data_IF_509464318691
#
_entry.id   IF_509464318691
#
_cell.length_a   1.000
_cell.length_b   1.000
_cell.length_c   1.000
_cell.angle_alpha   90.00
_cell.angle_beta   90.00
_cell.angle_gamma   90.00
#
_symmetry.space_group_name_H-M   'P 1'
#
loop_
_entity.id
_entity.type
_entity.pdbx_description
1 polymer ?
#
# COMPACT_ATOMS: atom_id res chain seq x y z
N UNK A 1 21.33 30.56 -4.44
CA UNK A 1 21.17 30.95 -2.74
C UNK A 1 19.72 30.83 -2.09
N UNK A 2 19.11 29.91 -2.38
CA UNK A 2 17.51 29.31 -1.79
C UNK A 2 17.12 28.69 -0.79
N UNK A 3 18.29 28.10 -0.44
CA UNK A 3 18.17 27.27 0.86
C UNK A 3 18.22 27.73 2.06
N UNK A 4 18.35 28.92 2.65
CA UNK A 4 18.48 29.31 3.80
C UNK A 4 16.69 29.86 4.34
N UNK A 5 15.72 30.55 3.31
CA UNK A 5 14.30 30.45 3.74
C UNK A 5 13.39 29.16 4.65
N UNK A 6 13.86 28.21 3.89
CA UNK A 6 13.29 26.80 4.37
C UNK A 6 13.98 26.39 5.60
N UNK A 7 14.64 26.45 5.78
CA UNK A 7 15.83 25.61 6.80
C UNK A 7 15.37 26.78 8.50
N UNK A 8 14.85 28.15 7.86
CA UNK A 8 14.25 28.57 9.26
C UNK A 8 13.17 28.52 9.03
N UNK A 9 11.89 28.17 8.80
CA UNK A 9 10.27 28.03 8.74
C UNK A 9 10.69 26.69 9.86
N UNK A 10 11.09 25.83 9.07
CA UNK A 10 11.52 24.40 9.88
C UNK A 10 11.74 24.66 11.32
N UNK A 11 12.53 25.57 11.58
CA UNK A 11 12.77 25.75 13.33
C UNK A 11 12.19 26.85 13.97
N UNK A 12 11.25 27.53 13.49
CA UNK A 12 10.25 28.37 13.65
C UNK A 12 9.20 27.47 13.79
N UNK A 13 8.91 26.54 13.29
CA UNK A 13 7.42 25.02 13.48
C UNK A 13 7.80 24.48 14.60
N UNK A 14 9.50 24.28 15.03
CA UNK A 14 9.93 23.00 15.86
C UNK A 14 9.52 24.08 16.97
N UNK A 15 10.18 25.01 17.24
CA UNK A 15 10.30 26.03 18.36
C UNK A 15 8.84 26.31 19.02
N UNK A 16 7.87 26.66 17.78
CA UNK A 16 6.43 26.79 18.21
C UNK A 16 5.66 25.44 18.83
N UNK A 17 6.15 24.53 18.08
CA UNK A 17 5.68 23.14 18.83
C UNK A 17 6.22 22.46 20.02
N UNK A 18 7.39 23.59 20.31
CA UNK A 18 8.10 23.22 21.64
C UNK A 18 7.55 24.38 23.19
N UNK A 19 7.34 25.94 21.80
CA UNK A 19 7.16 26.85 23.17
C UNK A 19 5.60 26.81 23.59
N UNK A 20 4.64 26.30 22.61
CA UNK A 20 3.07 25.96 22.55
C UNK A 20 2.99 24.87 24.28
N UNK A 21 3.01 24.21 24.22
CA UNK A 21 3.38 23.11 25.04
C UNK A 21 3.98 23.88 26.33
N UNK A 22 4.95 24.67 26.42
CA UNK A 22 5.78 25.17 27.70
C UNK A 22 5.15 26.27 28.45
N UNK A 23 4.19 26.97 27.66
CA UNK A 23 3.72 28.27 28.29
C UNK A 23 2.03 28.03 29.03
N UNK A 24 1.91 26.52 28.70
CA UNK A 24 0.94 25.69 29.51
C UNK A 24 -0.44 26.45 28.74
N UNK A 25 -0.79 26.42 27.29
CA UNK A 25 -1.76 26.82 26.25
C UNK A 25 -2.19 25.12 26.45
N UNK A 26 -1.55 24.35 26.65
CA UNK A 26 -1.94 22.81 26.12
C UNK A 26 -2.60 22.15 28.08
N UNK A 27 -3.25 21.61 27.84
CA UNK A 27 -3.11 20.52 29.10
C UNK A 27 -2.10 19.36 28.65
N UNK A 28 -1.98 18.91 29.65
CA UNK A 28 -1.19 17.32 29.67
C UNK A 28 -1.85 16.44 29.61
N UNK A 29 -1.43 15.19 28.29
CA UNK A 29 -2.34 14.55 27.69
C UNK A 29 -1.54 13.02 28.97
N UNK A 30 -2.55 12.46 29.85
CA UNK A 30 -2.61 11.47 30.91
C UNK A 30 -3.03 10.49 30.11
N UNK A 31 -1.96 9.48 29.45
CA UNK A 31 -2.59 7.98 29.23
C UNK A 31 -2.89 7.17 30.47
N UNK A 32 -3.70 6.23 29.94
CA UNK A 32 -4.35 5.22 31.04
C UNK A 32 -3.48 4.63 31.06
N UNK A 33 -3.60 3.69 32.01
CA UNK A 33 -2.31 2.42 32.73
C UNK A 33 -2.32 1.25 31.64
N UNK A 34 -1.50 1.36 30.31
CA UNK A 34 -1.61 0.49 28.91
C UNK A 34 -1.05 -0.86 29.71
N UNK A 35 -2.18 -1.99 29.91
CA UNK A 35 -2.30 -3.17 29.90
C UNK A 35 -2.04 -4.12 28.34
N UNK A 36 -1.33 -4.62 28.03
CA UNK A 36 -1.16 -6.27 27.35
C UNK A 36 -2.47 -6.52 26.45
N UNK A 37 -3.86 -6.77 27.78
CA UNK A 37 -4.89 -6.70 27.19
C UNK A 37 -5.23 -5.33 26.08
N UNK A 38 -5.17 -4.51 26.56
CA UNK A 38 -5.64 -2.92 25.55
C UNK A 38 -4.84 -3.37 24.21
N UNK A 39 -3.51 -3.81 24.80
CA UNK A 39 -2.74 -3.72 23.43
C UNK A 39 -3.25 -4.57 22.28
N UNK A 40 -3.40 -5.80 22.92
CA UNK A 40 -4.01 -6.93 21.86
C UNK A 40 -5.15 -6.81 21.62
N UNK A 41 -5.87 -6.29 21.86
CA UNK A 41 -7.89 -5.94 21.39
C UNK A 41 -7.19 -4.81 20.52
N UNK A 42 -6.70 -3.80 20.83
CA UNK A 42 -6.23 -2.47 19.67
C UNK A 42 -5.96 -2.91 18.49
N UNK A 43 -4.53 -4.37 18.23
CA UNK A 43 -4.21 -4.80 17.53
C UNK A 43 -4.85 -6.09 16.86
N UNK A 44 -5.88 -6.67 17.50
CA UNK A 44 -7.05 -7.51 16.89
C UNK A 44 -7.87 -6.99 16.17
N UNK A 45 -8.06 -5.57 16.68
CA UNK A 45 -9.33 -4.62 15.82
C UNK A 45 -8.78 -3.97 14.48
N UNK A 46 -7.44 -3.44 14.72
CA UNK A 46 -6.47 -3.41 13.40
C UNK A 46 -6.36 -4.40 12.63
N UNK A 47 -6.10 -5.45 12.98
CA UNK A 47 -5.88 -6.98 11.92
C UNK A 47 -7.13 -7.25 11.07
N UNK A 48 -8.31 -6.61 11.84
CA UNK A 48 -9.60 -7.25 11.22
C UNK A 48 -9.97 -6.10 10.33
N UNK A 49 -10.01 -4.96 11.00
CA UNK A 49 -9.88 -3.89 10.00
C UNK A 49 -8.91 -3.92 8.97
N UNK A 50 -7.96 -3.80 8.79
CA UNK A 50 -6.88 -3.87 7.70
C UNK A 50 -6.99 -5.27 6.67
N UNK A 51 -7.29 -6.52 7.62
CA UNK A 51 -8.05 -7.29 6.11
C UNK A 51 -9.00 -7.20 5.58
N UNK A 52 -10.34 -6.52 6.00
CA UNK A 52 -11.48 -5.94 5.50
C UNK A 52 -11.08 -5.14 4.16
N UNK A 53 -9.89 -3.98 4.82
CA UNK A 53 -9.41 -2.89 4.01
C UNK A 53 -8.94 -3.52 3.04
N UNK A 54 -7.79 -4.54 2.85
CA UNK A 54 -7.13 -5.32 2.02
C UNK A 54 -8.06 -5.85 1.13
N UNK A 55 -9.38 -6.50 1.38
CA UNK A 55 -10.01 -7.09 0.55
C UNK A 55 -10.69 -6.16 -0.15
N UNK A 56 -11.72 -4.92 0.25
CA UNK A 56 -11.88 -4.00 -0.80
C UNK A 56 -11.24 -3.58 -1.65
N UNK A 57 -9.71 -3.19 -1.06
CA UNK A 57 -9.29 -2.36 -2.17
C UNK A 57 -8.54 -3.96 -3.53
N UNK A 58 -8.96 -4.49 -2.84
CA UNK A 58 -8.52 -5.84 -4.08
C UNK A 58 -9.37 -5.92 -5.32
N UNK A 59 -10.87 -5.72 -4.43
CA UNK A 59 -12.32 -6.03 -5.60
C UNK A 59 -12.09 -4.71 -6.53
N UNK A 60 -12.13 -3.37 -5.44
CA UNK A 60 -11.63 -1.86 -6.85
C UNK A 60 -10.61 -2.26 -7.50
N UNK A 61 -9.77 -2.84 -7.08
CA UNK A 61 -8.45 -2.18 -7.92
C UNK A 61 -8.06 -3.63 -9.35
N UNK A 62 -9.02 -4.60 -9.04
CA UNK A 62 -9.10 -6.04 -9.47
C UNK A 62 -9.63 -5.35 -10.44
N UNK A 63 -11.09 -4.81 -10.43
CA UNK A 63 -11.80 -4.49 -11.49
C UNK A 63 -11.58 -3.00 -12.07
N UNK A 64 -10.61 -2.08 -11.46
CA UNK A 64 -10.37 -0.94 -12.51
C UNK A 64 -9.43 -1.52 -13.32
N UNK A 65 -7.69 -2.01 -13.01
CA UNK A 65 -7.51 -2.59 -13.63
C UNK A 65 -7.11 -3.30 -14.56
N UNK A 66 -8.57 -4.45 -14.76
CA UNK A 66 -8.91 -5.40 -15.85
C UNK A 66 -8.60 -4.42 -16.90
N UNK A 67 -9.75 -3.45 -17.25
CA UNK A 67 -9.78 -2.68 -18.43
C UNK A 67 -9.00 -2.53 -19.04
N UNK A 68 -8.08 -1.77 -18.59
CA UNK A 68 -6.83 -0.97 -18.81
C UNK A 68 -5.72 -1.94 -19.29
N UNK A 69 -5.02 -2.46 -18.09
CA UNK A 69 -4.35 -3.86 -18.28
C UNK A 69 -4.37 -4.85 -19.05
N UNK A 70 -5.49 -5.35 -19.32
CA UNK A 70 -5.70 -6.66 -20.25
C UNK A 70 -5.72 -6.01 -21.92
N UNK A 71 -6.17 -4.63 -21.89
CA UNK A 71 -5.34 -4.30 -23.56
C UNK A 71 -3.98 -4.05 -23.59
N UNK A 72 -3.40 -3.21 -23.12
CA UNK A 72 -1.97 -3.06 -22.67
C UNK A 72 -1.14 -4.51 -23.12
N UNK A 73 -1.85 -5.64 -22.39
CA UNK A 73 -1.13 -7.21 -22.67
C UNK A 73 -1.33 -8.04 -23.69
N UNK A 74 -2.68 -7.49 -24.43
CA UNK A 74 -2.84 -8.06 -25.98
C UNK A 74 -2.09 -7.64 -26.97
N UNK A 75 -1.80 -6.35 -26.98
CA UNK A 75 -1.09 -5.35 -27.65
C UNK A 75 0.42 -6.10 -27.51
N UNK A 76 0.89 -5.93 -26.62
CA UNK A 76 2.36 -6.68 -26.43
C UNK A 76 2.47 -8.32 -26.67
N UNK A 77 1.29 -8.88 -26.48
CA UNK A 77 1.22 -10.11 -27.30
C UNK A 77 1.32 -10.22 -28.42
N UNK A 78 0.28 -9.27 -29.28
CA UNK A 78 0.16 -9.14 -30.67
C UNK A 78 2.05 -8.88 -31.08
N UNK A 79 2.51 -7.89 -31.16
CA UNK A 79 3.80 -7.58 -31.62
C UNK A 79 5.09 -8.58 -31.17
N UNK A 80 4.83 -9.34 -29.87
CA UNK A 80 6.09 -10.40 -29.82
C UNK A 80 5.71 -11.68 -30.47
N UNK A 81 4.22 -11.50 -30.91
CA UNK A 81 3.91 -12.68 -31.46
C UNK A 81 3.90 -12.20 -32.91
N UNK A 82 4.45 -11.08 -33.77
CA UNK A 82 4.92 -10.69 -35.11
C UNK A 82 5.70 -11.06 -35.00
N UNK A 83 6.84 -10.38 -34.18
CA UNK A 83 8.50 -10.54 -33.75
C UNK A 83 8.72 -12.25 -33.99
N UNK A 84 8.38 -12.84 -34.00
CA UNK A 84 8.50 -14.44 -33.33
C UNK A 84 7.50 -14.86 -35.01
N UNK A 85 6.80 -14.61 -35.40
CA UNK A 85 6.99 -14.69 -36.36
C UNK A 85 7.54 -14.64 -37.59
N UNK A 86 7.92 -13.64 -37.59
CA UNK A 86 9.12 -13.06 -38.49
C UNK A 86 10.30 -13.74 -38.35
N UNK A 87 11.09 -14.25 -37.40
CA UNK A 87 11.94 -15.00 -37.24
C UNK A 87 11.65 -16.11 -37.41
N UNK A 88 10.82 -17.21 -37.44
CA UNK A 88 10.60 -17.99 -38.11
C UNK A 88 10.29 -18.37 -39.49
N UNK A 89 9.55 -17.34 -40.27
CA UNK A 89 10.06 -17.01 -41.30
C UNK A 89 10.93 -16.69 -42.05
N UNK A 90 12.33 -15.63 -41.96
CA UNK A 90 13.64 -15.50 -42.36
C UNK A 90 14.37 -15.53 -41.26
N UNK A 91 15.09 -16.29 -40.31
CA UNK A 91 16.14 -16.38 -39.49
C UNK A 91 16.72 -15.69 -39.55
N UNK A 92 17.53 -15.61 -40.65
CA UNK A 92 18.87 -14.71 -41.47
C UNK A 92 18.32 -13.04 -42.37
N UNK A 93 17.21 -12.88 -41.92
CA UNK A 93 16.73 -11.32 -41.94
C UNK A 93 16.73 -10.76 -40.56
N UNK A 94 17.63 -9.06 -40.76
CA UNK A 94 17.22 -8.22 -39.53
C UNK A 94 16.04 -8.26 -39.74
N UNK A 95 15.75 -8.49 -38.01
CA UNK A 95 13.86 -7.59 -37.86
C UNK A 95 13.95 -6.44 -37.68
N UNK A 96 13.27 -6.03 -38.48
CA UNK A 96 12.85 -4.67 -38.51
C UNK A 96 12.74 -3.82 -36.93
N UNK A 97 14.02 -2.73 -36.88
CA UNK A 97 14.18 -2.04 -35.38
C UNK A 97 12.55 -1.28 -34.70
N UNK A 98 11.60 -1.09 -35.86
CA UNK A 98 10.98 -0.24 -35.25
C UNK A 98 9.78 -1.23 -34.83
N UNK A 99 9.51 -2.50 -34.77
CA UNK A 99 9.39 -3.54 -33.93
C UNK A 99 9.45 -3.45 -32.56
N UNK A 100 10.65 -3.54 -32.48
CA UNK A 100 11.61 -3.78 -31.34
C UNK A 100 10.60 -2.23 -30.29
N UNK A 101 11.22 -0.99 -31.21
CA UNK A 101 10.91 0.02 -30.54
C UNK A 101 8.99 0.15 -30.19
N UNK A 102 8.07 -0.45 -31.31
CA UNK A 102 6.98 -0.87 -30.40
C UNK A 102 6.81 -1.35 -29.42
N UNK A 103 7.33 -2.40 -29.49
CA UNK A 103 6.72 -3.27 -28.29
C UNK A 103 7.77 -2.76 -26.82
N UNK A 104 8.82 -2.02 -26.84
CA UNK A 104 9.43 -1.35 -26.04
C UNK A 104 8.33 0.07 -25.62
N UNK A 105 7.77 1.10 -26.38
CA UNK A 105 6.80 1.74 -26.06
C UNK A 105 5.28 1.06 -25.25
N UNK A 106 4.59 0.17 -25.45
CA UNK A 106 4.05 -0.52 -24.74
C UNK A 106 4.12 -0.97 -23.93
N UNK A 107 5.35 -1.45 -23.50
CA UNK A 107 5.87 -1.78 -22.17
C UNK A 107 6.14 -0.70 -21.33
N UNK A 108 6.68 0.50 -21.71
CA UNK A 108 6.87 1.49 -21.02
C UNK A 108 5.48 2.11 -20.48
N UNK A 109 4.33 1.96 -21.74
CA UNK A 109 3.09 2.23 -21.56
C UNK A 109 2.48 1.65 -20.41
N UNK A 110 2.24 -0.06 -20.34
CA UNK A 110 1.85 -1.14 -18.97
C UNK A 110 2.45 -0.64 -18.03
N UNK A 111 4.15 -0.20 -17.46
CA UNK A 111 4.83 -0.03 -16.62
C UNK A 111 3.93 1.13 -16.07
N UNK A 112 4.03 2.43 -16.75
CA UNK A 112 3.25 3.55 -16.33
C UNK A 112 1.98 3.52 -15.33
N UNK A 113 0.78 2.76 -16.40
CA UNK A 113 -0.19 2.27 -15.96
C UNK A 113 -0.05 1.24 -14.49
N UNK A 114 0.27 0.36 -14.77
CA UNK A 114 0.86 -0.20 -13.16
C UNK A 114 1.17 0.62 -12.07
N UNK A 115 1.97 1.42 -12.41
CA UNK A 115 2.60 2.71 -11.12
C UNK A 115 1.57 3.13 -10.84
N UNK A 116 0.82 4.16 -11.95
CA UNK A 116 -0.42 4.59 -11.87
C UNK A 116 -1.48 4.48 -11.04
N UNK A 117 -1.87 3.11 -11.17
CA UNK A 117 -2.79 2.10 -10.26
C UNK A 117 -2.58 2.08 -8.87
N UNK A 118 -0.85 1.59 -8.93
CA UNK A 118 -0.39 1.60 -7.37
C UNK A 118 -0.73 2.86 -6.56
N UNK A 119 -0.74 3.96 -7.23
CA UNK A 119 -0.67 5.30 -6.73
C UNK A 119 -2.09 5.48 -5.93
N UNK A 120 -2.82 5.40 -6.95
CA UNK A 120 -4.62 4.96 -6.80
C UNK A 120 -4.93 4.17 -5.41
N UNK A 121 -4.15 2.85 -5.29
CA UNK A 121 -4.34 2.40 -4.38
C UNK A 121 -4.00 2.73 -2.72
N UNK A 122 -2.70 3.33 -3.21
CA UNK A 122 -2.65 4.06 -1.88
C UNK A 122 -3.23 5.30 -1.45
N UNK A 123 -3.96 6.13 -2.23
CA UNK A 123 -4.86 7.12 -2.16
C UNK A 123 -6.66 6.78 -1.74
N UNK A 124 -6.70 5.15 -1.74
CA UNK A 124 -7.69 4.61 -2.01
C UNK A 124 -7.78 4.08 -0.66
N UNK A 125 -6.31 3.67 0.56
CA UNK A 125 -5.87 3.15 1.40
C UNK A 125 -6.25 4.39 2.33
N UNK A 126 -5.47 5.01 2.19
CA UNK A 126 -5.78 6.63 2.95
C UNK A 126 -7.09 6.75 3.27
N UNK A 127 -7.87 7.14 2.13
CA UNK A 127 -9.33 7.44 2.67
C UNK A 127 -10.19 6.73 3.56
N UNK A 128 -9.79 4.95 3.21
CA UNK A 128 -10.72 3.87 3.45
C UNK A 128 -9.96 4.36 5.17
N UNK A 129 -8.68 4.23 5.77
CA UNK A 129 -8.10 4.90 6.84
C UNK A 129 -9.22 5.97 7.60
N UNK A 130 -8.50 6.49 6.73
CA UNK A 130 -9.82 8.32 7.21
C UNK A 130 -11.21 7.82 7.70
N UNK A 131 -11.97 7.27 6.86
CA UNK A 131 -13.38 7.05 6.69
C UNK A 131 -13.46 6.11 8.39
N UNK A 132 -12.11 5.14 8.26
CA UNK A 132 -12.42 4.43 10.00
C UNK A 132 -12.14 4.82 10.73
N UNK A 133 -11.30 5.81 10.53
CA UNK A 133 -10.71 6.47 11.84
C UNK A 133 -12.29 7.73 12.51
N UNK A 134 -12.65 8.19 11.48
CA UNK A 134 -13.94 8.99 11.76
C UNK A 134 -15.02 7.65 12.40
N UNK A 135 -14.83 6.86 12.03
CA UNK A 135 -15.98 5.71 12.14
C UNK A 135 -15.27 5.36 13.74
N UNK A 136 -14.49 5.67 14.74
CA UNK A 136 -14.09 5.20 15.35
C UNK A 136 -13.34 4.86 16.42
N UNK A 137 -12.67 3.67 15.20
CA UNK A 137 -11.09 3.25 15.20
C UNK A 137 -10.02 3.99 15.42
N UNK A 138 -9.61 4.37 16.44
CA UNK A 138 -8.57 5.54 16.80
C UNK A 138 -7.40 4.69 18.00
N UNK A 139 -6.38 5.06 17.29
CA UNK A 139 -4.80 4.58 18.13
C UNK A 139 -4.91 4.84 19.11
N UNK A 140 -4.46 6.19 19.08
CA UNK A 140 -3.89 7.35 20.06
C UNK A 140 -5.15 7.26 21.42
N UNK A 141 -6.55 7.48 21.01
CA UNK A 141 -7.62 7.86 21.30
C UNK A 141 -7.79 6.81 22.58
N UNK A 142 -7.92 5.36 22.26
CA UNK A 142 -7.70 4.46 23.12
C UNK A 142 -6.79 4.02 24.30
N UNK A 143 -5.80 5.02 24.19
CA UNK A 143 -4.89 5.23 25.03
C UNK A 143 -4.63 6.14 26.04
N UNK A 144 -5.51 7.11 25.69
CA UNK A 144 -5.21 8.26 26.53
C UNK A 144 -6.72 8.54 27.37
N UNK A 145 -6.55 8.97 28.24
CA UNK A 145 -7.43 8.64 29.51
C UNK A 145 -8.54 9.55 29.29
N UNK A 146 -9.65 9.09 28.95
CA UNK A 146 -11.55 9.76 28.91
C UNK A 146 -11.40 11.13 29.26
N UNK A 147 -11.15 11.28 31.06
CA UNK A 147 -11.49 12.25 31.68
C UNK A 147 -10.32 13.47 31.02
N UNK A 148 -9.32 13.27 30.77
CA UNK A 148 -8.28 13.96 30.32
C UNK A 148 -8.65 15.10 29.02
N UNK A 149 -9.05 13.45 28.12
CA UNK A 149 -9.34 13.45 26.71
C UNK A 149 -11.20 14.67 26.82
N UNK A 150 -11.80 15.00 27.62
CA UNK A 150 -12.82 15.54 27.93
C UNK A 150 -12.78 16.61 28.49
N UNK A 151 -11.04 17.10 28.86
CA UNK A 151 -11.04 18.29 29.43
C UNK A 151 -10.31 19.33 28.74
N UNK A 152 -9.57 18.83 27.66
CA UNK A 152 -9.03 19.33 26.26
C UNK A 152 -9.74 20.69 25.93
N UNK A 153 -9.43 21.63 25.62
CA UNK A 153 -9.63 22.94 24.94
C UNK A 153 -9.87 22.22 23.52
N UNK A 154 -11.17 23.04 22.77
CA UNK A 154 -11.45 22.53 21.44
C UNK A 154 -10.38 22.79 20.08
N UNK A 155 -9.69 23.31 20.24
CA UNK A 155 -8.46 23.46 19.29
C UNK A 155 -7.42 22.35 19.50
N UNK A 156 -7.49 22.14 21.04
CA UNK A 156 -6.61 21.06 20.87
C UNK A 156 -6.82 19.49 20.95
N UNK A 157 -7.63 19.65 21.60
CA UNK A 157 -8.87 17.94 20.80
C UNK A 157 -9.04 18.15 19.09
N UNK A 158 -9.20 19.04 18.52
CA UNK A 158 -8.80 19.12 16.93
C UNK A 158 -7.69 18.94 16.42
N UNK A 159 -6.84 19.07 17.01
CA UNK A 159 -5.60 18.83 16.57
C UNK A 159 -5.28 17.56 16.87
N UNK A 160 -5.33 17.26 18.43
CA UNK A 160 -5.38 15.63 18.97
C UNK A 160 -6.06 14.39 17.89
N UNK A 161 -7.44 14.59 17.63
CA UNK A 161 -8.51 14.11 16.69
C UNK A 161 -7.40 14.27 15.40
N UNK A 162 -6.84 14.78 14.67
CA UNK A 162 -6.72 15.24 13.62
C UNK A 162 -4.81 14.15 13.07
N UNK A 163 -4.22 14.40 14.37
CA UNK A 163 -3.12 13.68 14.52
C UNK A 163 -3.31 11.97 14.84
N UNK A 164 -4.27 11.98 15.25
CA UNK A 164 -4.56 10.11 15.91
C UNK A 164 -5.47 9.78 14.55
N UNK A 165 -5.96 10.36 13.79
CA UNK A 165 -6.83 9.85 12.57
C UNK A 165 -5.94 9.65 11.36
N UNK A 166 -4.93 10.53 11.14
CA UNK A 166 -3.28 10.32 10.40
C UNK A 166 -2.42 9.17 11.03
N UNK A 167 -2.51 9.20 12.00
CA UNK A 167 -1.36 7.83 12.74
C UNK A 167 -2.06 6.46 12.34
N UNK A 168 -3.89 6.43 13.02
CA UNK A 168 -4.07 5.23 12.58
C UNK A 168 -4.36 5.01 10.73
N UNK A 169 -5.11 5.80 10.33
CA UNK A 169 -4.99 6.08 8.46
C UNK A 169 -3.22 5.45 8.16
N UNK A 170 -2.42 6.00 8.92
CA UNK A 170 -1.07 5.26 8.22
C UNK A 170 -0.54 3.97 8.72
N UNK A 171 -1.24 3.97 9.98
CA UNK A 171 -0.60 2.34 9.96
C UNK A 171 -2.13 1.24 9.58
N UNK A 172 -3.39 1.76 9.68
CA UNK A 172 -4.13 0.84 8.58
C UNK A 172 -3.00 0.41 7.22
N UNK A 173 -3.37 2.10 6.74
CA UNK A 173 -2.63 1.70 4.90
C UNK A 173 -0.94 0.85 5.13
N UNK A 174 -0.30 1.23 5.61
CA UNK A 174 1.26 0.46 5.68
C UNK A 174 0.54 -0.72 6.23
N UNK A 175 -0.47 -1.44 6.83
CA UNK A 175 -0.47 -2.33 7.54
C UNK A 175 -1.19 -3.19 5.95
N UNK A 176 -1.80 -2.95 5.19
CA UNK A 176 -2.54 -3.21 4.07
C UNK A 176 -1.35 -3.88 2.94
N UNK A 177 -0.02 -3.08 2.71
CA UNK A 177 0.84 -3.06 1.54
C UNK A 177 2.10 -4.60 2.37
N UNK A 178 1.49 -4.13 3.82
CA UNK A 178 1.74 -5.93 4.24
C UNK A 178 1.42 -7.19 4.18
N UNK A 179 0.26 -6.97 4.88
CA UNK A 179 -0.69 -8.47 4.32
C UNK A 179 -0.24 -8.60 2.62
N UNK A 180 -0.44 -7.83 2.39
CA UNK A 180 -0.58 -7.97 0.65
C UNK A 180 0.73 -8.57 0.27
N UNK A 181 2.19 -8.58 0.78
CA UNK A 181 3.11 -8.82 0.25
C UNK A 181 3.13 -10.60 1.11
N UNK A 182 2.60 -10.41 2.47
CA UNK A 182 2.78 -11.96 2.89
C UNK A 182 1.94 -13.13 2.29
N UNK A 183 0.87 -12.36 1.93
CA UNK A 183 0.07 -13.56 0.70
C UNK A 183 0.57 -13.66 -0.55
N UNK A 184 1.45 -12.60 -1.15
CA UNK A 184 2.50 -13.14 -2.64
C UNK A 184 3.20 -13.79 -1.99
N UNK A 185 4.19 -13.87 -1.14
CA UNK A 185 4.91 -14.84 -1.13
C UNK A 185 4.53 -16.02 -0.74
N UNK A 186 3.24 -16.43 0.14
CA UNK A 186 2.40 -17.32 0.24
C UNK A 186 2.33 -18.03 -0.75
N UNK A 187 1.71 -17.23 -1.85
CA UNK A 187 1.23 -18.11 -2.95
C UNK A 187 2.45 -18.27 -3.98
N UNK A 188 3.72 -17.80 -3.86
CA UNK A 188 4.71 -17.86 -5.01
C UNK A 188 5.29 -19.43 -4.07
N UNK A 189 5.24 -19.45 -2.91
CA UNK A 189 5.82 -20.66 -2.18
C UNK A 189 4.58 -22.30 -2.51
N UNK A 190 4.07 -21.82 -2.29
CA UNK A 190 2.50 -22.82 -2.78
C UNK A 190 3.19 -23.20 -4.12
N UNK A 191 2.65 -22.32 -5.23
CA UNK A 191 2.65 -22.69 -7.09
C UNK A 191 4.59 -23.50 -7.05
N UNK A 192 5.71 -23.11 -6.06
CA UNK A 192 6.61 -23.30 -6.39
C UNK A 192 7.03 -24.90 -5.50
N UNK A 193 5.62 -25.31 -5.03
CA UNK A 193 5.54 -26.71 -4.33
C UNK A 193 4.97 -27.59 -5.02
N UNK A 194 3.57 -26.95 -6.02
CA UNK A 194 2.86 -27.52 -6.42
C UNK A 194 3.23 -28.00 -8.03
N UNK A 195 4.67 -27.03 -8.25
CA UNK A 195 5.36 -27.72 -9.85
C UNK A 195 5.91 -28.41 -9.63
N UNK A 196 7.26 -28.70 -7.93
CA UNK A 196 7.97 -29.07 -8.11
C UNK A 196 7.76 -30.87 -7.72
N UNK A 197 6.04 -30.94 -7.12
CA UNK A 197 5.62 -31.56 -7.02
C UNK A 197 4.86 -32.70 -8.37
N UNK A 198 4.57 -31.83 -9.59
CA UNK A 198 3.69 -32.16 -10.26
C UNK A 198 5.93 -32.38 -11.14
N UNK A 199 6.37 -32.28 -11.66
CA UNK A 199 7.90 -32.64 -12.09
C UNK A 199 8.48 -33.86 -11.40
N UNK A 200 8.24 -33.78 -10.31
CA UNK A 200 8.94 -35.34 -9.41
C UNK A 200 7.91 -36.43 -9.64
N UNK A 201 6.42 -36.15 -10.25
CA UNK A 201 5.43 -37.44 -10.58
C UNK A 201 5.74 -37.87 -11.93
N UNK A 202 5.86 -37.02 -12.85
CA UNK A 202 6.26 -36.96 -13.83
C UNK A 202 7.66 -37.62 -14.34
N UNK A 203 8.67 -37.74 -13.91
CA UNK A 203 9.74 -38.11 -13.83
C UNK A 203 9.28 -39.82 -13.00
N UNK A 204 8.51 -39.84 -12.30
CA UNK A 204 8.47 -41.19 -11.58
C UNK A 204 8.04 -42.06 -12.66
N UNK A 205 6.90 -41.42 -13.18
CA UNK A 205 5.65 -41.70 -14.86
C UNK A 205 6.93 -42.10 -16.03
N UNK A 206 7.96 -41.59 -15.92
CA UNK A 206 8.60 -41.84 -17.37
C UNK A 206 9.87 -43.00 -16.86
N UNK A 207 10.06 -43.13 -15.37
CA UNK A 207 10.84 -44.15 -15.01
C UNK A 207 9.90 -45.55 -15.07
N UNK A 208 9.14 -45.54 -14.45
CA UNK A 208 8.25 -47.07 -14.48
C UNK A 208 7.33 -47.06 -16.09
N UNK A 209 7.12 -46.89 -16.90
CA UNK A 209 6.88 -46.88 -18.34
C UNK A 209 7.77 -47.33 -19.34
#
# INVERSE_FOLDING_TARGET
MESGSKSWMFWLAVLLCVLVPALGVTKPLAFESVSIAKITELLVIFFVVTLFMERAQEVILTTWRARGGEQLDLTIRKHKRAIQRQKKLAPEQVIDETLYDQLELVRIERMDYRAYTRVIALRLGLLFGLVISIAGVRSLGMLVDVKTLASLGGLQLALFHMVDVLLTGSVIAGGSDGIHKMTELYRSYMDVNVQRNKRKKHQIDVIEG
#
